data_IF_925209401004
#
_entry.id   IF_925209401004
#
_cell.length_a   1.000
_cell.length_b   1.000
_cell.length_c   1.000
_cell.angle_alpha   90.00
_cell.angle_beta   90.00
_cell.angle_gamma   90.00
#
_symmetry.space_group_name_H-M   'P 1'
#
loop_
_entity.id
_entity.type
_entity.pdbx_description
1 polymer ?
#
# COMPACT_ATOMS: atom_id res chain seq x y z
N UNK A 1 -16.00 -15.01 -24.30
CA UNK A 1 -15.19 -15.81 -23.74
C UNK A 1 -13.58 -15.25 -24.10
N UNK A 2 -13.58 -15.01 -25.45
CA UNK A 2 -12.01 -14.13 -25.68
C UNK A 2 -12.15 -12.64 -25.43
N UNK A 3 -13.34 -12.24 -25.06
CA UNK A 3 -13.26 -10.35 -24.89
C UNK A 3 -13.10 -10.26 -23.63
N UNK A 4 -13.56 -11.48 -22.37
CA UNK A 4 -13.33 -11.63 -21.27
C UNK A 4 -11.91 -12.16 -20.96
N UNK A 5 -11.36 -12.71 -21.75
CA UNK A 5 -9.68 -12.97 -21.49
C UNK A 5 -8.74 -12.13 -21.84
N UNK A 6 -9.43 -11.44 -22.45
CA UNK A 6 -8.44 -10.36 -22.77
C UNK A 6 -8.55 -8.64 -21.86
N UNK A 7 -9.80 -8.69 -21.55
CA UNK A 7 -10.19 -7.66 -20.35
C UNK A 7 -9.50 -8.21 -19.16
N UNK A 8 -9.34 -9.12 -18.79
CA UNK A 8 -8.57 -10.04 -17.89
C UNK A 8 -6.77 -9.75 -17.93
N UNK A 9 -6.74 -10.09 -19.27
CA UNK A 9 -5.03 -9.96 -19.57
C UNK A 9 -4.65 -8.47 -19.61
N UNK A 10 -5.77 -7.49 -19.99
CA UNK A 10 -5.22 -6.19 -19.61
C UNK A 10 -5.52 -5.59 -18.47
N UNK A 11 -6.55 -6.01 -17.09
CA UNK A 11 -6.43 -5.65 -15.96
C UNK A 11 -5.19 -6.14 -15.21
N UNK A 12 -4.64 -7.36 -15.69
CA UNK A 12 -3.58 -7.82 -14.21
C UNK A 12 -1.93 -6.77 -15.41
N UNK A 13 -2.09 -6.57 -16.52
CA UNK A 13 -1.00 -5.67 -17.22
C UNK A 13 -1.01 -4.60 -16.54
N UNK A 14 -2.21 -3.52 -16.47
CA UNK A 14 -2.47 -2.47 -15.72
C UNK A 14 -2.04 -2.31 -14.22
N UNK A 15 -2.27 -3.64 -13.43
CA UNK A 15 -1.82 -3.75 -12.14
C UNK A 15 -0.54 -4.09 -11.69
N UNK A 16 0.37 -5.09 -12.89
CA UNK A 16 1.83 -5.03 -12.95
C UNK A 16 2.34 -4.21 -13.14
N UNK A 17 1.82 -3.24 -13.94
CA UNK A 17 2.35 -1.74 -14.81
C UNK A 17 2.53 -1.00 -13.28
N UNK A 18 1.51 -0.67 -12.73
CA UNK A 18 1.38 0.40 -11.46
C UNK A 18 2.63 -0.33 -10.20
N UNK A 19 2.42 -1.64 -9.96
CA UNK A 19 3.63 -1.95 -9.13
C UNK A 19 4.46 -2.02 -9.92
N UNK A 20 5.18 -1.87 -10.82
CA UNK A 20 6.67 -1.65 -11.08
C UNK A 20 6.70 0.05 -11.19
N UNK A 21 6.21 0.86 -11.39
CA UNK A 21 6.46 1.78 -11.75
C UNK A 21 6.41 2.38 -10.30
N UNK A 22 5.67 2.28 -9.38
CA UNK A 22 5.60 2.50 -7.98
C UNK A 22 6.92 1.80 -7.20
N UNK A 23 7.48 1.03 -7.81
CA UNK A 23 8.86 -0.11 -6.96
C UNK A 23 10.19 1.00 -7.47
N UNK A 24 10.14 1.66 -8.80
CA UNK A 24 10.83 2.32 -9.38
C UNK A 24 10.84 3.76 -8.89
N UNK A 25 10.09 4.22 -8.83
CA UNK A 25 9.31 5.48 -8.12
C UNK A 25 9.79 5.37 -6.64
N UNK A 26 9.85 4.91 -5.76
CA UNK A 26 10.35 4.11 -4.66
C UNK A 26 11.79 3.93 -4.95
N UNK A 27 12.40 3.13 -5.63
CA UNK A 27 14.17 3.69 -5.37
C UNK A 27 14.77 4.79 -5.97
N UNK A 28 14.31 5.78 -6.68
CA UNK A 28 14.55 6.82 -6.70
C UNK A 28 14.52 7.81 -6.13
N UNK A 29 13.50 7.94 -4.88
CA UNK A 29 13.17 8.35 -3.64
C UNK A 29 14.03 8.13 -3.07
N UNK A 30 14.23 6.85 -2.96
CA UNK A 30 15.22 6.14 -1.61
C UNK A 30 16.76 6.60 -2.23
N UNK A 31 17.10 7.19 -3.32
CA UNK A 31 18.35 7.39 -3.62
C UNK A 31 18.56 8.93 -3.30
N UNK A 32 17.69 9.69 -2.79
CA UNK A 32 17.40 11.15 -3.16
C UNK A 32 17.40 11.73 -1.60
N UNK A 33 16.29 10.82 -1.18
CA UNK A 33 15.75 11.31 0.73
C UNK A 33 16.83 10.40 1.74
N UNK A 34 17.61 11.25 2.71
CA UNK A 34 17.85 10.43 3.50
C UNK A 34 16.70 9.64 4.60
N UNK A 35 18.10 8.17 5.31
CA UNK A 35 17.19 6.78 5.66
C UNK A 35 16.63 7.63 7.02
N UNK A 36 15.28 8.32 6.67
CA UNK A 36 14.97 8.61 8.17
C UNK A 36 13.79 7.58 8.40
N UNK A 37 12.85 7.51 9.79
CA UNK A 37 11.32 6.78 9.96
C UNK A 37 10.31 7.12 8.99
N UNK A 38 10.37 8.82 8.68
CA UNK A 38 9.52 9.02 7.47
C UNK A 38 9.81 8.99 6.14
N UNK A 39 10.78 8.86 5.82
CA UNK A 39 11.16 8.16 3.95
C UNK A 39 10.75 6.73 4.55
N UNK A 40 10.90 6.42 4.98
CA UNK A 40 10.57 4.49 5.67
C UNK A 40 9.00 4.70 5.25
N UNK A 41 8.66 5.41 6.41
CA UNK A 41 6.78 5.10 5.72
C UNK A 41 6.20 5.65 4.91
N UNK A 42 7.01 6.77 4.01
CA UNK A 42 6.82 7.49 3.06
C UNK A 42 6.66 6.21 2.00
N UNK A 43 7.94 5.60 1.78
CA UNK A 43 8.03 4.42 1.06
C UNK A 43 7.17 3.32 0.96
N UNK A 44 6.92 2.88 2.43
CA UNK A 44 5.85 1.75 2.73
C UNK A 44 4.69 2.24 2.27
N UNK A 45 4.14 3.05 2.13
CA UNK A 45 2.91 3.83 1.84
C UNK A 45 2.67 4.45 0.33
N UNK A 46 3.78 3.80 -0.26
CA UNK A 46 3.51 3.97 -1.57
C UNK A 46 3.02 2.71 -2.30
N UNK A 47 4.04 1.61 -2.41
CA UNK A 47 3.87 0.23 -2.36
C UNK A 47 4.09 -0.87 -1.31
N UNK A 48 3.10 -1.93 -0.98
CA UNK A 48 3.17 -2.42 0.00
C UNK A 48 3.84 -3.42 0.33
N UNK A 49 4.29 -4.29 -0.86
CA UNK A 49 5.32 -5.25 -1.07
C UNK A 49 6.79 -4.58 -0.84
N UNK A 50 7.02 -3.72 -1.67
CA UNK A 50 8.25 -3.01 -1.14
C UNK A 50 8.50 -2.33 0.13
N UNK A 51 7.44 -1.91 0.28
CA UNK A 51 7.09 -1.16 1.97
C UNK A 51 7.16 -1.92 3.23
N UNK A 52 6.86 -3.26 2.56
CA UNK A 52 6.93 -4.60 4.01
C UNK A 52 7.90 -4.99 4.20
N UNK A 53 8.92 -5.57 2.77
CA UNK A 53 10.06 -5.54 2.72
C UNK A 53 11.18 -4.68 4.03
N UNK A 54 10.92 -3.53 3.13
CA UNK A 54 12.09 -2.29 4.01
C UNK A 54 12.05 -2.00 5.50
N UNK A 55 10.48 -2.20 5.72
CA UNK A 55 10.32 -2.26 7.16
C UNK A 55 11.16 -3.77 8.21
N UNK A 56 10.94 -4.53 7.43
CA UNK A 56 11.30 -5.63 8.25
C UNK A 56 13.16 -5.47 8.25
N UNK A 57 13.31 -4.88 7.55
CA UNK A 57 15.05 -4.46 7.42
C UNK A 57 15.36 -3.20 8.27
N UNK A 58 14.20 -2.82 8.57
CA UNK A 58 14.39 -1.65 10.01
C UNK A 58 14.75 -2.00 10.68
N UNK A 59 15.56 -0.94 11.88
CA UNK A 59 15.97 -1.00 13.22
C UNK A 59 15.05 -1.09 14.01
N UNK A 60 13.76 -1.06 13.96
CA UNK A 60 12.40 -1.34 14.62
C UNK A 60 12.33 -1.82 15.34
N UNK A 61 11.17 -2.02 16.48
CA UNK A 61 11.22 -3.33 17.35
C UNK A 61 10.15 -3.84 16.49
N UNK A 62 10.26 -5.40 17.46
CA UNK A 62 9.28 -6.09 16.55
C UNK A 62 8.04 -5.77 16.94
N UNK A 63 7.21 -5.13 17.69
CA UNK A 63 5.95 -4.94 18.30
C UNK A 63 5.35 -3.67 16.83
N UNK A 64 6.42 -2.42 16.63
CA UNK A 64 6.13 -1.56 15.84
C UNK A 64 6.12 -2.04 14.40
N UNK A 65 6.87 -3.30 14.17
CA UNK A 65 6.73 -3.80 12.75
C UNK A 65 5.45 -3.87 12.71
N UNK A 66 4.85 -5.10 13.53
CA UNK A 66 3.68 -5.93 13.31
C UNK A 66 2.65 -4.58 13.65
N UNK A 67 2.39 -3.56 14.12
CA UNK A 67 1.36 -2.81 13.98
C UNK A 67 1.32 -2.38 13.05
N UNK A 68 2.24 -1.41 12.33
CA UNK A 68 2.76 -0.76 11.02
C UNK A 68 2.42 -1.75 9.75
N UNK A 69 2.96 -2.74 9.99
CA UNK A 69 2.45 -4.34 8.97
C UNK A 69 1.15 -4.05 9.04
N UNK A 70 -0.08 -4.18 9.61
CA UNK A 70 -1.24 -4.45 9.91
C UNK A 70 -1.99 -2.99 9.49
N UNK A 71 -1.10 -1.84 10.37
CA UNK A 71 -1.50 -0.76 8.94
C UNK A 71 -1.74 -0.57 7.44
N UNK A 72 -0.31 -0.83 7.16
CA UNK A 72 0.04 -1.27 5.93
C UNK A 72 -0.65 -2.05 4.93
N UNK A 73 -1.06 -2.82 5.33
CA UNK A 73 -1.54 -4.09 5.00
C UNK A 73 -3.27 -3.87 4.62
N UNK A 74 -3.86 -3.54 5.47
CA UNK A 74 -5.39 -2.64 5.41
C UNK A 74 -5.65 -1.68 4.79
N UNK A 75 -4.36 -0.26 4.61
CA UNK A 75 -4.34 1.19 4.03
C UNK A 75 -4.43 0.60 2.51
N UNK A 76 -3.13 -0.61 2.03
CA UNK A 76 -2.80 -1.22 0.55
C UNK A 76 -1.89 -0.58 0.24
N UNK A 77 -1.49 0.83 0.32
CA UNK A 77 -0.80 1.82 -0.17
C UNK A 77 -1.35 2.38 -1.34
N UNK A 78 -0.61 3.51 -1.91
CA UNK A 78 -1.33 4.61 -2.73
C UNK A 78 -1.37 4.54 -4.17
N UNK A 79 -0.53 2.78 -4.47
CA UNK A 79 -0.08 1.56 -5.56
C UNK A 79 -1.86 1.12 -6.21
N UNK A 80 -2.20 0.82 -4.61
CA UNK A 80 -3.56 -0.40 -5.10
C UNK A 80 -4.67 1.53 -5.01
N UNK A 81 -4.37 2.49 -4.47
CA UNK A 81 -5.55 3.60 -5.18
C UNK A 81 -5.71 3.97 -6.28
N UNK A 82 -4.28 3.71 -6.99
CA UNK A 82 -4.24 4.33 -8.69
C UNK A 82 -4.62 3.05 -9.59
N UNK A 83 -4.32 2.01 -8.61
CA UNK A 83 -5.05 0.48 -9.50
C UNK A 83 -6.51 0.73 -9.47
N UNK A 84 -7.01 0.86 -8.57
CA UNK A 84 -8.64 1.25 -8.41
C UNK A 84 -8.80 2.24 -9.13
N UNK A 85 -8.71 3.42 -8.54
CA UNK A 85 -9.11 4.30 -9.69
C UNK A 85 -8.94 4.42 -11.10
N UNK A 86 -7.90 3.56 -11.83
CA UNK A 86 -7.83 3.05 -13.54
C UNK A 86 -8.74 2.23 -13.74
N UNK A 87 -9.59 1.62 -12.77
CA UNK A 87 -10.04 0.76 -13.20
C UNK A 87 -12.12 1.06 -13.02
N UNK A 88 -12.13 2.14 -11.88
CA UNK A 88 -13.12 2.97 -12.28
C UNK A 88 -13.58 4.12 -12.65
N UNK A 89 -12.66 4.64 -13.42
CA UNK A 89 -12.23 5.87 -14.24
C UNK A 89 -13.32 5.83 -15.32
N UNK A 90 -14.17 5.10 -15.91
CA UNK A 90 -15.26 4.51 -16.73
C UNK A 90 -16.21 4.73 -15.61
N UNK A 91 -16.58 4.65 -14.91
CA UNK A 91 -18.02 4.79 -14.08
C UNK A 91 -18.18 5.56 -13.43
N UNK A 92 -17.64 6.92 -13.64
CA UNK A 92 -17.99 7.73 -12.99
C UNK A 92 -18.16 7.80 -10.60
N UNK A 93 -17.43 6.67 -10.38
CA UNK A 93 -17.70 6.57 -8.84
C UNK A 93 -16.47 7.24 -8.32
N UNK A 94 -16.88 7.98 -7.50
CA UNK A 94 -15.88 8.78 -6.83
C UNK A 94 -14.97 7.89 -5.81
N UNK A 95 -13.53 8.34 -5.76
CA UNK A 95 -13.09 7.29 -5.55
C UNK A 95 -12.46 8.06 -3.91
N UNK A 96 -12.98 9.19 -3.66
CA UNK A 96 -12.76 9.88 -2.52
C UNK A 96 -13.52 9.40 -0.84
N UNK A 97 -14.28 8.38 -1.00
CA UNK A 97 -14.88 7.44 -0.44
C UNK A 97 -14.37 6.13 -0.03
N UNK A 98 -13.57 6.01 -1.41
CA UNK A 98 -12.84 4.72 -1.01
C UNK A 98 -11.11 4.17 -0.23
N UNK A 99 -11.17 6.28 -0.32
CA UNK A 99 -10.10 6.52 -0.04
C UNK A 99 -9.84 6.79 1.90
N UNK A 100 -11.40 7.49 2.05
CA UNK A 100 -11.59 7.59 3.59
C UNK A 100 -11.78 6.56 4.22
N UNK A 101 -12.28 5.20 3.40
CA UNK A 101 -12.55 3.93 3.97
C UNK A 101 -11.41 3.40 4.20
N UNK A 102 -10.54 3.36 3.35
CA UNK A 102 -8.78 2.62 3.48
C UNK A 102 -8.33 2.86 4.80
N UNK A 103 -8.28 4.42 4.77
CA UNK A 103 -7.74 5.00 6.12
C UNK A 103 -8.46 4.87 7.27
N UNK A 104 -9.52 4.46 7.69
CA UNK A 104 -10.26 4.28 8.56
C UNK A 104 -10.07 2.63 8.84
N UNK A 105 -10.10 2.08 7.89
CA UNK A 105 -9.94 0.62 8.29
C UNK A 105 -8.43 0.46 8.50
N UNK A 106 -7.42 1.16 8.01
CA UNK A 106 -6.44 1.23 8.36
C UNK A 106 -6.38 1.32 9.75
N UNK A 107 -6.49 2.30 10.79
CA UNK A 107 -6.36 2.73 11.64
C UNK A 107 -7.05 1.80 12.52
N UNK A 108 -8.27 1.40 12.29
CA UNK A 108 -9.06 0.44 13.20
C UNK A 108 -7.53 -0.35 13.32
N UNK A 109 -7.35 -0.92 12.10
CA UNK A 109 -7.09 -2.59 12.27
C UNK A 109 -5.22 -2.04 13.28
N UNK A 110 -4.82 -1.20 13.16
CA UNK A 110 -3.88 -0.83 13.98
C UNK A 110 -3.97 -0.46 15.26
N UNK A 111 -4.94 -0.09 15.67
CA UNK A 111 -5.64 0.37 16.94
C UNK A 111 -5.64 -1.25 17.64
N UNK A 112 -6.44 -2.19 17.00
CA UNK A 112 -6.82 -3.46 17.32
C UNK A 112 -5.90 -4.05 17.42
N UNK A 113 -4.54 -4.53 16.64
CA UNK A 113 -3.78 -5.22 16.98
C UNK A 113 -2.49 -4.51 17.94
N UNK A 114 -2.77 -3.26 18.43
CA UNK A 114 -1.66 -2.76 19.11
C UNK A 114 -2.48 -3.08 20.67
N UNK A 115 -3.87 -2.98 20.94
CA UNK A 115 -4.39 -3.17 21.87
C UNK A 115 -4.68 -4.74 22.46
N UNK A 116 -4.30 -6.03 21.44
CA UNK A 116 -4.04 -7.14 21.30
C UNK A 116 -2.56 -7.17 21.94
N UNK A 117 -1.23 -6.68 21.48
CA UNK A 117 -0.83 -7.22 22.11
C UNK A 117 -0.15 -6.63 23.47
N UNK A 118 -0.84 -5.02 23.57
CA UNK A 118 -0.80 -4.71 25.01
C UNK A 118 -1.67 -5.58 26.17
N UNK A 119 -2.32 -6.31 25.81
CA UNK A 119 -3.62 -7.42 26.49
C UNK A 119 -2.71 -8.38 27.14
N UNK A 120 -1.95 -9.12 26.26
CA UNK A 120 -1.06 -9.96 26.19
C UNK A 120 0.27 -9.50 27.32
#
# INVERSE_FOLDING_TARGET
LDLCILNAFESVTKVGGYMMMFSVLIQLLASVLPNTIFSLLLYSSLEISTGIRLLFSSALYTTEKIILCAFLTSFGGWCCIAQTYSMISSSQLPILPYITAKLVTALVTSLLISAYIYAI
#
